data_IF_965562534584
#
_entry.id   IF_965562534584
#
_cell.length_a   1.000
_cell.length_b   1.000
_cell.length_c   1.000
_cell.angle_alpha   90.00
_cell.angle_beta   90.00
_cell.angle_gamma   90.00
#
_symmetry.space_group_name_H-M   'P 1'
#
loop_
_entity.id
_entity.type
_entity.pdbx_description
1 polymer ?
#
# COMPACT_ATOMS: atom_id res chain seq x y z
N UNK A 1 19.01 -27.85 -20.96
CA UNK A 1 18.39 -27.79 -22.37
C UNK A 1 17.07 -26.95 -22.40
N UNK A 2 17.16 -25.48 -22.19
CA UNK A 2 16.39 -24.94 -21.67
C UNK A 2 15.89 -24.68 -23.40
N UNK A 3 14.71 -25.08 -23.59
CA UNK A 3 14.22 -25.18 -24.78
C UNK A 3 13.96 -23.25 -25.30
N UNK A 4 14.54 -22.91 -25.96
CA UNK A 4 13.93 -21.56 -26.75
C UNK A 4 12.85 -22.07 -27.87
N UNK A 5 11.66 -21.96 -26.98
CA UNK A 5 10.81 -22.31 -27.42
C UNK A 5 9.29 -21.45 -26.86
N UNK A 6 9.22 -20.16 -26.45
CA UNK A 6 8.01 -19.75 -25.65
C UNK A 6 7.69 -18.27 -25.84
N UNK A 7 8.27 -17.91 -27.16
CA UNK A 7 8.23 -16.34 -27.62
C UNK A 7 6.79 -15.99 -28.52
N UNK A 8 5.76 -16.52 -28.28
CA UNK A 8 4.49 -16.32 -29.35
C UNK A 8 3.39 -16.45 -28.68
N UNK A 9 3.35 -17.61 -28.06
CA UNK A 9 1.81 -18.15 -27.16
C UNK A 9 1.66 -17.39 -25.79
N UNK A 10 2.82 -16.97 -25.40
CA UNK A 10 2.79 -16.78 -23.78
C UNK A 10 1.73 -15.30 -23.54
N UNK A 11 2.00 -14.45 -24.55
CA UNK A 11 0.71 -12.94 -24.29
C UNK A 11 -0.66 -13.76 -24.23
N UNK A 12 -1.10 -14.70 -23.84
CA UNK A 12 -2.85 -15.38 -23.64
C UNK A 12 -2.24 -15.83 -22.36
N UNK A 13 -1.62 -16.29 -22.07
CA UNK A 13 -1.72 -16.73 -20.45
C UNK A 13 -2.68 -15.59 -19.49
N UNK A 14 -3.93 -15.99 -19.53
CA UNK A 14 -4.75 -15.60 -19.03
C UNK A 14 -4.50 -15.72 -17.21
N UNK A 15 -4.38 -16.78 -16.74
CA UNK A 15 -4.62 -17.56 -15.08
C UNK A 15 -2.74 -17.60 -14.96
N UNK A 16 -3.02 -17.08 -13.37
CA UNK A 16 -1.43 -17.41 -13.00
C UNK A 16 -2.07 -18.64 -11.57
N UNK A 17 -1.52 -19.95 -12.21
CA UNK A 17 -1.39 -20.91 -11.34
C UNK A 17 -0.92 -21.43 -10.11
N UNK A 18 -0.07 -20.19 -9.71
CA UNK A 18 0.19 -20.15 -8.04
C UNK A 18 1.40 -19.09 -8.21
N UNK A 19 1.66 -18.77 -6.76
CA UNK A 19 2.48 -17.97 -6.09
C UNK A 19 4.42 -18.62 -5.59
N UNK A 20 4.79 -17.45 -5.68
CA UNK A 20 6.34 -17.86 -4.98
C UNK A 20 6.30 -17.38 -3.49
N UNK A 21 6.01 -18.19 -2.13
CA UNK A 21 6.90 -17.79 -1.28
C UNK A 21 8.70 -17.79 -1.53
N UNK A 22 9.02 -16.66 -0.60
CA UNK A 22 10.52 -16.51 -0.96
C UNK A 22 10.78 -16.22 0.53
N UNK A 23 11.69 -17.09 1.51
CA UNK A 23 12.04 -16.53 2.51
C UNK A 23 13.41 -16.07 2.69
N UNK A 24 13.23 -14.68 2.78
CA UNK A 24 14.72 -13.85 2.88
C UNK A 24 15.80 -14.50 3.93
N UNK A 25 15.27 -15.10 5.16
CA UNK A 25 15.96 -15.62 5.48
C UNK A 25 17.27 -16.46 5.30
N UNK A 26 16.54 -17.55 5.00
CA UNK A 26 16.99 -18.96 4.32
C UNK A 26 17.50 -18.41 2.65
N UNK A 27 17.13 -17.44 2.38
CA UNK A 27 17.36 -17.14 0.86
C UNK A 27 16.96 -18.81 0.35
N UNK A 28 15.53 -18.99 0.38
CA UNK A 28 14.74 -20.05 -0.46
C UNK A 28 13.30 -19.52 -1.30
N UNK A 29 13.03 -19.70 -2.03
CA UNK A 29 11.87 -19.89 -2.97
C UNK A 29 11.17 -21.24 -3.04
N UNK A 30 9.55 -20.97 -2.36
CA UNK A 30 9.04 -22.23 -3.12
C UNK A 30 7.65 -21.74 -3.84
N UNK A 31 7.45 -22.85 -4.74
CA UNK A 31 6.28 -22.17 -5.43
C UNK A 31 5.38 -23.36 -4.97
N UNK A 32 4.02 -22.29 -4.99
CA UNK A 32 3.04 -22.89 -4.26
C UNK A 32 1.94 -23.28 -5.77
N UNK A 33 1.40 -23.88 -5.74
CA UNK A 33 0.44 -24.26 -7.21
C UNK A 33 -1.21 -24.14 -6.57
N UNK A 34 -1.86 -23.23 -6.69
CA UNK A 34 -3.48 -22.82 -6.53
C UNK A 34 -4.28 -24.20 -6.97
N UNK A 35 -5.52 -24.66 -6.58
CA UNK A 35 -6.57 -25.30 -7.18
C UNK A 35 -7.24 -24.36 -7.98
N UNK A 36 -7.51 -23.49 -7.94
CA UNK A 36 -7.71 -22.19 -9.13
C UNK A 36 -6.69 -20.85 -8.88
N UNK A 37 -6.50 -21.21 -10.30
CA UNK A 37 -5.68 -20.26 -10.82
C UNK A 37 -6.39 -18.80 -10.43
N UNK A 38 -5.13 -17.77 -10.10
CA UNK A 38 -5.63 -16.48 -10.33
C UNK A 38 -5.98 -15.63 -11.69
N UNK A 39 -7.46 -14.90 -11.53
CA UNK A 39 -7.88 -14.90 -12.79
C UNK A 39 -7.44 -13.24 -12.96
N UNK A 40 -7.65 -12.32 -12.00
CA UNK A 40 -7.49 -10.85 -11.97
C UNK A 40 -6.07 -10.69 -10.96
N UNK A 41 -5.23 -9.66 -11.67
CA UNK A 41 -4.46 -9.32 -11.29
C UNK A 41 -3.88 -7.59 -12.17
N UNK A 42 -3.18 -6.97 -11.23
CA UNK A 42 -2.46 -5.50 -11.94
C UNK A 42 -1.95 -5.29 -13.04
N UNK A 43 -1.48 -6.60 -13.75
CA UNK A 43 -0.79 -6.39 -14.85
C UNK A 43 -2.04 -7.73 -15.92
N UNK A 44 -2.79 -7.79 -15.74
CA UNK A 44 -4.19 -8.07 -16.32
C UNK A 44 -4.64 -7.12 -17.30
N UNK A 45 -4.88 -7.71 -18.39
CA UNK A 45 -5.33 -6.23 -19.39
C UNK A 45 -6.96 -6.68 -19.49
N UNK A 46 -7.84 -5.96 -19.88
CA UNK A 46 -9.38 -5.68 -19.81
C UNK A 46 -9.94 -5.68 -18.84
N UNK A 47 -10.72 -7.03 -18.72
CA UNK A 47 -11.72 -7.52 -17.66
C UNK A 47 -11.04 -8.06 -17.02
N UNK A 48 -9.76 -8.64 -16.99
CA UNK A 48 -8.81 -9.35 -15.59
C UNK A 48 -8.31 -8.22 -15.37
N UNK A 49 -7.90 -6.98 -15.89
CA UNK A 49 -7.34 -5.80 -14.71
C UNK A 49 -8.21 -6.08 -13.18
N UNK A 50 -7.20 -6.29 -12.19
CA UNK A 50 -7.33 -6.08 -10.80
C UNK A 50 -8.24 -4.79 -10.59
N UNK A 51 -7.26 -3.60 -11.43
CA UNK A 51 -7.57 -2.22 -10.76
C UNK A 51 -9.30 -1.87 -11.71
N UNK A 52 -9.49 -2.68 -12.82
CA UNK A 52 -11.08 -1.57 -13.24
C UNK A 52 -11.92 -2.34 -12.73
N UNK A 53 -11.37 -3.83 -12.47
CA UNK A 53 -12.85 -4.85 -11.95
C UNK A 53 -13.25 -4.01 -10.31
N UNK A 54 -12.11 -3.78 -9.75
CA UNK A 54 -12.67 -3.15 -8.43
C UNK A 54 -12.83 -1.79 -7.94
N UNK A 55 -12.35 -1.23 -9.40
CA UNK A 55 -13.05 0.11 -9.73
C UNK A 55 -14.54 0.39 -9.72
N UNK A 56 -14.34 -0.86 -10.67
CA UNK A 56 -16.40 -0.85 -11.32
C UNK A 56 -17.27 -1.27 -9.93
N UNK A 57 -16.41 -1.95 -9.42
CA UNK A 57 -17.30 -2.77 -7.91
C UNK A 57 -17.85 -1.48 -7.15
N UNK A 58 -16.37 -0.73 -6.74
CA UNK A 58 -16.86 0.70 -6.32
C UNK A 58 -16.50 2.10 -6.86
N UNK A 59 -17.01 2.45 -7.86
CA UNK A 59 -17.32 3.51 -8.95
C UNK A 59 -16.41 4.98 -8.10
N UNK A 60 -16.90 5.18 -6.64
CA UNK A 60 -16.51 6.70 -5.86
C UNK A 60 -15.10 6.16 -5.10
N UNK A 61 -14.95 5.52 -5.07
CA UNK A 61 -13.96 5.10 -4.08
C UNK A 61 -11.93 5.14 -4.69
N UNK A 62 -11.49 5.90 -3.82
CA UNK A 62 -9.57 6.39 -4.01
C UNK A 62 -8.86 4.94 -3.49
N UNK A 63 -8.69 4.34 -4.19
CA UNK A 63 -7.36 3.26 -4.04
C UNK A 63 -6.10 3.68 -4.11
N UNK A 64 -5.26 3.30 -3.19
CA UNK A 64 -3.69 3.64 -3.31
C UNK A 64 -2.81 2.69 -3.87
N UNK A 65 -3.27 1.49 -3.61
CA UNK A 65 -2.35 0.43 -4.12
C UNK A 65 -3.42 -1.03 -4.08
N UNK A 66 -2.32 -2.04 -4.56
CA UNK A 66 -3.02 -3.39 -4.54
C UNK A 66 -1.93 -3.93 -4.02
N UNK A 67 -2.40 -5.03 -2.52
CA UNK A 67 -1.11 -5.62 -2.00
C UNK A 67 -1.64 -7.25 -2.31
N UNK A 68 -0.87 -8.19 -2.30
CA UNK A 68 -0.97 -9.47 -2.48
C UNK A 68 -0.32 -10.00 -1.36
N UNK A 69 -1.70 -10.63 0.00
CA UNK A 69 -1.56 -11.25 0.98
C UNK A 69 -1.92 -12.51 0.88
N UNK A 70 -1.69 -13.49 1.62
CA UNK A 70 -2.36 -15.16 2.12
C UNK A 70 -3.05 -14.85 3.35
N UNK A 71 -3.92 -15.76 3.08
CA UNK A 71 -5.04 -15.76 4.39
C UNK A 71 -3.92 -16.66 5.06
N UNK A 72 -4.63 -16.91 6.89
CA UNK A 72 -3.91 -18.43 7.49
C UNK A 72 -4.00 -19.20 6.99
N UNK A 73 -4.74 -19.75 5.55
CA UNK A 73 -4.76 -20.82 5.18
C UNK A 73 -4.08 -20.89 3.68
N UNK A 74 -3.37 -19.97 3.43
CA UNK A 74 -2.60 -19.73 2.05
C UNK A 74 -3.37 -19.38 0.92
N UNK A 75 -4.54 -19.49 1.06
CA UNK A 75 -5.45 -18.54 -0.23
C UNK A 75 -4.25 -16.83 -0.04
N UNK A 76 -4.47 -17.07 -1.54
CA UNK A 76 -4.19 -15.43 -1.85
C UNK A 76 -5.31 -14.52 -1.75
N UNK A 77 -4.87 -13.40 -1.39
CA UNK A 77 -6.07 -12.08 -1.33
C UNK A 77 -5.59 -10.92 -2.05
N UNK A 78 -6.02 -9.72 -2.78
CA UNK A 78 -5.65 -8.49 -2.85
C UNK A 78 -6.19 -7.78 -2.33
N UNK A 79 -5.48 -6.85 -1.09
CA UNK A 79 -5.64 -5.67 -0.30
C UNK A 79 -5.66 -4.76 -1.04
N UNK A 80 -7.24 -3.68 -0.55
CA UNK A 80 -7.09 -2.49 -1.75
C UNK A 80 -7.39 -1.46 -0.41
N UNK A 81 -6.89 -0.82 0.04
CA UNK A 81 -6.85 0.41 0.91
C UNK A 81 -7.50 1.35 0.41
N UNK A 82 -8.83 1.64 0.90
CA UNK A 82 -9.66 2.60 -0.09
C UNK A 82 -9.09 4.28 1.25
N UNK A 83 -9.32 5.19 0.20
CA UNK A 83 -8.72 6.26 0.91
C UNK A 83 -9.54 7.21 0.79
N UNK A 84 -9.69 8.14 1.49
CA UNK A 84 -10.73 9.06 2.11
C UNK A 84 -9.99 10.60 2.34
N UNK A 85 -10.26 11.69 1.82
CA UNK A 85 -9.95 13.03 2.24
C UNK A 85 -10.23 13.30 3.42
N UNK A 86 -9.47 13.85 4.19
CA UNK A 86 -10.06 14.30 5.60
C UNK A 86 -9.60 16.19 5.77
N UNK A 87 -9.27 16.55 4.72
CA UNK A 87 -8.36 18.06 4.76
C UNK A 87 -9.27 18.55 3.36
N UNK A 88 -9.99 17.92 2.71
CA UNK A 88 -10.87 18.72 1.90
C UNK A 88 -9.60 19.57 1.15
N UNK A 89 -9.77 20.50 0.47
CA UNK A 89 -8.22 21.08 -0.31
C UNK A 89 -7.25 20.75 -0.26
N UNK A 90 -6.79 20.50 0.75
CA UNK A 90 -4.97 20.60 1.74
C UNK A 90 -4.70 18.45 1.13
N UNK A 91 -5.69 17.64 0.71
CA UNK A 91 -5.51 16.67 0.68
C UNK A 91 -4.95 15.41 1.27
N UNK A 92 -5.40 15.90 2.65
CA UNK A 92 -4.83 14.94 4.09
C UNK A 92 -5.47 13.78 4.03
N UNK A 93 -5.00 13.30 2.71
CA UNK A 93 -5.43 11.73 2.89
C UNK A 93 -5.47 10.40 4.25
N UNK A 94 -6.27 10.03 4.51
CA UNK A 94 -6.49 8.29 5.42
C UNK A 94 -6.99 7.50 4.86
N UNK A 95 -7.07 6.47 4.92
CA UNK A 95 -7.45 4.90 5.06
C UNK A 95 -8.82 5.08 5.89
N UNK A 96 -10.16 4.97 4.91
CA UNK A 96 -11.49 4.97 5.39
C UNK A 96 -11.65 3.67 5.83
N UNK A 97 -11.28 2.14 4.55
CA UNK A 97 -11.38 0.99 5.03
C UNK A 97 -10.55 0.23 3.93
N UNK A 98 -11.06 -0.95 4.00
CA UNK A 98 -10.01 -1.89 2.74
C UNK A 98 -11.06 -2.61 2.08
N UNK A 99 -10.93 -2.93 0.72
CA UNK A 99 -11.11 -3.69 -0.11
C UNK A 99 -10.70 -5.00 -0.36
N UNK A 100 -10.92 -6.14 0.14
CA UNK A 100 -10.19 -7.96 -0.06
C UNK A 100 -10.59 -8.13 -1.19
N UNK A 101 -10.11 -8.63 -2.26
CA UNK A 101 -10.27 -9.47 -3.62
C UNK A 101 -9.77 -10.38 -3.85
N UNK A 102 -10.74 -11.83 -4.10
CA UNK A 102 -10.42 -12.86 -4.27
C UNK A 102 -10.02 -13.03 -5.69
N UNK A 103 -8.64 -13.35 -5.86
CA UNK A 103 -7.97 -13.46 -7.46
C UNK A 103 -8.38 -14.20 -8.59
N UNK A 104 -9.11 -15.38 -7.69
CA UNK A 104 -9.82 -16.35 -8.46
C UNK A 104 -10.84 -16.68 -9.10
N UNK A 105 -11.90 -15.71 -8.20
CA UNK A 105 -13.49 -15.64 -8.28
C UNK A 105 -13.80 -14.03 -8.86
N UNK A 106 -12.84 -13.30 -8.39
CA UNK A 106 -13.55 -11.82 -8.43
C UNK A 106 -14.50 -10.93 -7.37
N UNK A 107 -14.96 -11.85 -6.28
CA UNK A 107 -15.35 -11.59 -5.54
C UNK A 107 -15.10 -10.37 -4.43
N UNK A 108 -15.33 -9.37 -4.29
CA UNK A 108 -14.21 -7.82 -3.48
C UNK A 108 -15.78 -7.83 -2.36
N UNK A 109 -15.19 -7.67 -1.13
CA UNK A 109 -15.80 -7.55 -0.02
C UNK A 109 -14.96 -6.32 1.04
N UNK A 110 -15.68 -5.77 1.34
CA UNK A 110 -15.15 -3.83 1.87
C UNK A 110 -15.38 -4.07 3.76
N UNK A 111 -14.28 -3.87 3.94
CA UNK A 111 -14.16 -3.67 6.08
C UNK A 111 -14.02 -2.28 5.90
N UNK A 112 -14.09 -1.94 7.30
CA UNK A 112 -13.71 -0.82 8.03
C UNK A 112 -12.95 -0.85 8.55
N UNK A 113 -11.78 0.09 9.06
CA UNK A 113 -10.38 0.04 9.31
C UNK A 113 -10.59 -0.94 10.73
N UNK A 114 -11.63 -0.85 11.62
CA UNK A 114 -11.73 -1.39 12.74
C UNK A 114 -12.07 -2.93 12.66
N UNK A 115 -12.89 -3.38 11.60
CA UNK A 115 -13.08 -4.70 11.34
C UNK A 115 -12.39 -5.64 10.49
N UNK A 116 -11.12 -5.14 9.97
CA UNK A 116 -10.35 -6.10 8.81
C UNK A 116 -10.27 -6.55 9.65
N UNK A 117 -10.20 -8.05 9.08
CA UNK A 117 -9.55 -9.61 9.37
C UNK A 117 -7.91 -9.32 9.72
N UNK A 118 -7.55 -10.17 10.96
CA UNK A 118 -5.73 -10.00 11.73
C UNK A 118 -5.43 -10.74 11.08
N UNK A 119 -5.27 -11.63 9.57
CA UNK A 119 -4.37 -12.15 8.67
C UNK A 119 -3.51 -10.76 7.67
N UNK A 120 -4.78 -9.27 7.69
CA UNK A 120 -4.30 -8.61 6.61
C UNK A 120 -3.38 -7.41 7.33
N UNK A 121 -1.88 -7.65 7.15
CA UNK A 121 -0.87 -6.58 7.82
C UNK A 121 -1.16 -5.39 6.82
N UNK A 122 -1.22 -5.07 5.43
CA UNK A 122 -1.23 -3.78 4.62
C UNK A 122 -2.61 -3.29 4.86
N UNK A 123 -2.97 -2.74 5.38
CA UNK A 123 -3.92 -1.92 6.06
C UNK A 123 -3.58 -0.04 5.92
N UNK A 124 -1.89 -0.12 5.91
CA UNK A 124 -1.46 1.26 6.17
C UNK A 124 -0.51 1.18 5.09
N UNK A 125 0.33 1.46 3.67
CA UNK A 125 1.03 1.69 3.46
C UNK A 125 1.96 2.66 4.36
N UNK A 126 3.26 2.15 4.11
CA UNK A 126 4.70 3.04 4.80
C UNK A 126 4.39 4.32 4.09
N UNK A 127 4.57 4.52 3.05
CA UNK A 127 4.19 5.99 2.30
C UNK A 127 3.36 6.89 2.89
N UNK A 128 2.30 6.28 2.98
CA UNK A 128 1.30 7.04 3.57
C UNK A 128 1.21 7.59 4.85
N UNK A 129 1.76 6.36 5.81
CA UNK A 129 1.94 6.80 7.19
C UNK A 129 2.82 8.12 7.35
N UNK A 130 3.95 7.87 6.47
CA UNK A 130 5.44 9.37 6.86
C UNK A 130 4.57 10.07 6.18
N UNK A 131 3.45 10.37 4.72
CA UNK A 131 2.67 11.43 4.19
C UNK A 131 1.83 11.79 5.34
N UNK A 132 1.18 11.21 6.30
CA UNK A 132 -0.24 11.63 6.97
C UNK A 132 0.71 12.16 8.29
N UNK A 133 1.94 11.69 9.11
CA UNK A 133 2.63 12.52 9.76
C UNK A 133 3.57 13.99 9.52
N UNK A 134 3.90 14.04 7.86
CA UNK A 134 4.43 15.55 7.15
C UNK A 134 2.90 16.15 7.19
N UNK A 135 1.67 15.77 6.70
CA UNK A 135 0.33 17.15 7.10
C UNK A 135 0.36 17.22 8.42
N UNK A 136 0.58 16.28 9.34
CA UNK A 136 0.39 16.72 10.82
C UNK A 136 1.48 17.57 11.22
N UNK A 137 2.60 17.16 10.58
CA UNK A 137 3.85 18.50 10.94
C UNK A 137 4.12 19.66 10.53
N UNK A 138 3.29 19.80 9.42
CA UNK A 138 3.05 20.79 8.49
C UNK A 138 1.81 22.06 8.93
N UNK A 139 0.77 21.12 9.03
CA UNK A 139 -0.94 21.66 9.54
C UNK A 139 -1.20 22.76 11.00
N UNK A 140 0.23 21.53 12.39
CA UNK A 140 0.17 21.43 13.21
C UNK A 140 -0.02 23.14 14.00
N UNK A 141 1.13 23.80 13.24
CA UNK A 141 1.23 24.94 13.39
C UNK A 141 0.07 25.91 12.44
N UNK A 142 -0.63 25.66 11.79
CA UNK A 142 -1.67 25.98 11.58
C UNK A 142 -1.03 26.69 9.91
N UNK A 143 -2.37 26.72 8.84
CA UNK A 143 -2.12 26.99 7.47
C UNK A 143 -0.83 27.81 6.95
N UNK A 144 -1.30 29.30 7.75
CA UNK A 144 -0.55 30.22 7.24
C UNK A 144 0.82 30.10 7.50
N UNK A 145 1.49 29.53 8.39
CA UNK A 145 2.44 28.84 9.29
C UNK A 145 3.60 27.94 8.48
N UNK A 146 2.79 27.08 7.57
CA UNK A 146 3.22 26.12 6.49
C UNK A 146 3.32 26.89 5.29
N UNK A 147 2.58 27.96 4.87
CA UNK A 147 2.65 28.50 3.34
C UNK A 147 4.12 29.70 3.67
N UNK A 148 4.27 30.70 4.91
CA UNK A 148 4.83 31.89 5.12
C UNK A 148 5.70 31.64 6.09
N UNK A 149 5.85 30.82 7.35
CA UNK A 149 6.75 31.07 8.14
C UNK A 149 7.02 29.53 7.90
N UNK A 150 6.88 28.35 7.92
CA UNK A 150 7.52 27.35 8.34
C UNK A 150 8.17 27.12 9.96
N UNK A 151 7.69 27.72 10.73
CA UNK A 151 8.43 27.50 12.03
C UNK A 151 7.83 26.07 12.65
N UNK A 152 8.81 25.57 13.63
CA UNK A 152 8.38 24.41 14.03
C UNK A 152 8.07 23.35 12.94
N UNK A 153 8.08 23.18 11.83
CA UNK A 153 7.27 22.28 10.95
C UNK A 153 8.15 21.02 11.16
N UNK A 154 7.63 19.70 11.23
CA UNK A 154 8.21 18.18 10.94
C UNK A 154 8.30 17.46 9.56
N UNK A 155 9.18 17.39 9.28
CA UNK A 155 8.47 16.42 8.15
C UNK A 155 9.35 14.83 8.12
N UNK A 156 8.93 13.96 7.79
CA UNK A 156 9.64 12.87 7.61
C UNK A 156 10.99 12.64 6.20
N UNK A 157 11.91 12.03 6.44
CA UNK A 157 12.83 11.34 5.37
C UNK A 157 12.46 10.56 4.82
N UNK A 158 12.33 10.90 2.88
CA UNK A 158 11.57 9.99 2.22
C UNK A 158 12.12 8.51 2.22
N UNK A 159 13.06 8.31 3.41
CA UNK A 159 13.42 7.25 3.72
C UNK A 159 12.47 6.33 4.60
N UNK A 160 11.93 4.77 4.76
CA UNK A 160 11.23 4.44 6.08
C UNK A 160 11.89 2.73 5.33
N UNK A 161 11.87 2.63 6.71
CA UNK A 161 12.03 0.65 6.90
C UNK A 161 11.04 0.28 7.75
N UNK A 162 10.75 -1.03 7.41
CA UNK A 162 9.77 -2.25 8.57
C UNK A 162 11.19 -3.17 9.38
N UNK A 163 10.35 -3.31 10.30
CA UNK A 163 10.82 -4.24 11.17
C UNK A 163 9.63 -4.71 12.25
N UNK A 164 9.96 -6.14 12.09
CA UNK A 164 9.36 -7.07 12.45
C UNK A 164 9.33 -7.05 14.11
N UNK A 165 8.28 -6.45 14.81
CA UNK A 165 8.60 -6.81 16.51
C UNK A 165 7.28 -7.15 16.65
N UNK A 166 7.31 -8.27 18.15
CA UNK A 166 6.30 -9.03 18.46
C UNK A 166 5.44 -9.78 17.68
N UNK A 167 5.71 -9.94 16.50
CA UNK A 167 4.41 -10.65 15.74
C UNK A 167 3.66 -9.47 14.65
N UNK A 168 4.24 -8.41 15.01
CA UNK A 168 3.62 -7.23 14.06
C UNK A 168 5.13 -6.62 13.21
N UNK A 169 3.80 -5.65 11.98
CA UNK A 169 5.25 -5.12 11.24
C UNK A 169 5.20 -3.77 12.09
N UNK A 170 6.38 -3.39 11.85
CA UNK A 170 6.96 -1.70 12.47
C UNK A 170 7.48 -1.32 11.40
N UNK A 171 6.89 0.28 10.75
CA UNK A 171 7.66 1.38 9.93
C UNK A 171 8.56 2.48 10.65
N UNK A 172 9.66 2.14 10.21
CA UNK A 172 10.36 3.26 11.08
C UNK A 172 11.00 4.43 10.04
N UNK A 173 10.94 5.38 10.27
CA UNK A 173 11.85 6.78 9.60
C UNK A 173 12.27 8.02 10.04
N UNK A 174 13.28 8.73 9.84
CA UNK A 174 13.71 9.56 10.18
C UNK A 174 12.58 10.84 10.75
N UNK A 175 13.13 11.91 11.38
CA UNK A 175 12.46 13.04 11.43
C UNK A 175 13.21 14.29 10.99
N UNK A 176 12.92 15.38 10.37
CA UNK A 176 13.43 16.28 10.39
C UNK A 176 12.95 17.44 10.51
N UNK A 177 13.47 18.49 11.48
CA UNK A 177 13.39 19.41 12.10
C UNK A 177 13.51 21.09 10.97
N UNK A 178 12.96 21.88 10.89
CA UNK A 178 13.25 23.07 10.07
C UNK A 178 13.74 23.62 11.61
N UNK A 179 14.98 23.73 11.20
CA UNK A 179 15.79 25.11 12.17
C UNK A 179 15.39 26.20 11.92
N UNK A 180 15.30 27.22 12.55
CA UNK A 180 15.27 28.42 12.27
C UNK A 180 16.49 29.07 11.00
N UNK A 181 16.06 29.80 10.42
CA UNK A 181 17.33 30.50 9.58
C UNK A 181 18.63 30.37 9.86
N UNK A 182 19.52 30.65 9.75
CA UNK A 182 20.74 31.35 10.72
C UNK A 182 20.53 32.90 10.58
N UNK A 183 20.01 33.47 9.32
CA UNK A 183 19.50 35.26 9.97
C UNK A 183 18.12 35.07 11.05
N UNK A 184 17.95 34.28 12.00
CA UNK A 184 16.68 34.00 13.22
C UNK A 184 17.66 34.52 14.59
N UNK A 185 18.72 33.44 13.88
CA UNK A 185 19.82 33.31 15.53
C UNK A 185 20.46 34.87 15.38
N UNK A 186 20.85 35.21 15.04
CA UNK A 186 21.53 36.60 15.17
C UNK A 186 20.64 37.84 15.84
N UNK A 187 19.62 37.88 16.25
CA UNK A 187 18.43 38.54 16.57
C UNK A 187 18.06 37.81 18.32
N UNK A 188 18.46 37.45 18.51
CA UNK A 188 18.44 36.49 20.10
C UNK A 188 19.38 36.75 20.62
#
# INVERSE_FOLDING_TARGET
EIGSGLVGSEMCIRDRPGYVLVDPVKNEAKYVKLEKPMIYSPSAYFNQNLYRHVQMAYPTAMFEGFYLELDDNGNPYYICPLLTSNAGLFGAKDVKGVVICDPCTGDTEYYEVGDVPKWVDRVYDGDLACKKYDWYGKLSGGYWNSVFGNKGCKTTTDDYGYKVMNGDVWVYTCLLYTSPSPRDRSLS
#
